data_IF_491006592486
#
_entry.id   IF_491006592486
#
_cell.length_a   1.000
_cell.length_b   1.000
_cell.length_c   1.000
_cell.angle_alpha   90.00
_cell.angle_beta   90.00
_cell.angle_gamma   90.00
#
_symmetry.space_group_name_H-M   'P 1'
#
loop_
_entity.id
_entity.type
_entity.pdbx_description
1 polymer ?
#
# COMPACT_ATOMS: atom_id res chain seq x y z
N UNK A 1 -15.53 48.88 32.57
CA UNK A 1 -14.34 48.66 31.68
C UNK A 1 -14.15 47.68 32.06
N UNK A 2 -14.38 46.49 31.59
CA UNK A 2 -14.08 45.15 31.76
C UNK A 2 -15.21 44.42 31.43
N UNK A 3 -14.54 44.20 29.57
CA UNK A 3 -15.00 43.30 28.59
C UNK A 3 -14.00 42.94 27.89
N UNK A 4 -13.21 42.09 28.04
CA UNK A 4 -12.02 42.07 27.08
C UNK A 4 -11.30 40.67 27.44
N UNK A 5 -11.65 39.69 28.52
CA UNK A 5 -11.15 38.87 28.91
C UNK A 5 -11.66 37.51 28.84
N UNK A 6 -12.22 37.05 27.94
CA UNK A 6 -13.08 35.96 27.65
C UNK A 6 -13.24 35.24 26.31
N UNK A 7 -11.87 35.38 25.28
CA UNK A 7 -12.03 35.54 24.21
C UNK A 7 -10.77 35.19 23.91
N UNK A 8 -9.96 33.67 24.07
CA UNK A 8 -8.37 33.63 23.90
C UNK A 8 -7.77 32.03 24.24
N UNK A 9 -8.80 31.19 24.67
CA UNK A 9 -8.50 30.10 25.23
C UNK A 9 -9.47 28.58 24.41
N UNK A 10 -9.51 28.88 23.43
CA UNK A 10 -9.99 27.83 22.80
C UNK A 10 -9.18 27.68 21.64
N UNK A 11 -8.04 27.69 21.71
CA UNK A 11 -6.79 26.68 21.16
C UNK A 11 -7.66 25.30 20.63
N UNK A 12 -8.14 25.04 19.59
CA UNK A 12 -8.80 24.17 18.87
C UNK A 12 -7.10 23.11 18.49
N UNK A 13 -6.64 22.18 19.36
CA UNK A 13 -6.01 20.83 19.09
C UNK A 13 -6.36 20.20 17.72
N UNK A 14 -6.05 20.87 16.44
CA UNK A 14 -6.36 20.25 15.15
C UNK A 14 -4.99 19.45 15.31
N UNK A 15 -5.61 18.00 15.52
CA UNK A 15 -4.39 16.82 15.31
C UNK A 15 -4.72 16.71 14.24
N UNK A 16 -3.38 17.10 13.02
CA UNK A 16 -3.76 16.71 11.65
C UNK A 16 -3.26 15.32 11.91
N UNK A 17 -4.28 15.11 11.30
CA UNK A 17 -4.05 13.36 10.95
C UNK A 17 -3.63 13.22 9.24
N UNK A 18 -1.74 13.84 9.95
CA UNK A 18 -1.28 13.77 8.94
C UNK A 18 -1.53 12.30 8.10
N UNK A 19 -1.29 12.37 6.20
CA UNK A 19 -1.55 11.10 5.88
C UNK A 19 0.16 10.77 6.31
N UNK A 20 -0.14 9.35 6.61
CA UNK A 20 1.79 8.88 6.42
C UNK A 20 2.15 8.13 5.06
N UNK A 21 2.98 8.36 4.55
CA UNK A 21 3.28 7.65 3.63
C UNK A 21 3.99 6.75 4.18
N UNK A 22 3.69 6.01 5.04
CA UNK A 22 4.23 4.57 5.45
C UNK A 22 2.47 4.00 6.29
N UNK A 23 2.62 2.58 5.88
CA UNK A 23 1.82 2.02 6.55
C UNK A 23 2.06 0.57 6.56
N UNK A 24 1.34 -0.44 6.82
CA UNK A 24 1.68 -2.12 7.39
C UNK A 24 0.07 -2.78 6.99
N UNK A 25 -0.33 -3.30 6.05
CA UNK A 25 -1.73 -3.59 6.35
C UNK A 25 -1.91 -4.45 4.62
N UNK A 26 -2.83 -4.63 4.40
CA UNK A 26 -3.43 -5.34 3.46
C UNK A 26 -3.65 -4.62 2.06
N UNK A 27 -2.83 -4.72 0.98
CA UNK A 27 -3.18 -3.60 -0.47
C UNK A 27 -3.65 -4.33 -1.34
N UNK A 28 -4.08 -3.89 -2.04
CA UNK A 28 -4.79 -3.98 -3.49
C UNK A 28 -4.17 -4.01 -5.00
N UNK A 29 -4.29 -4.71 -5.63
CA UNK A 29 -4.04 -4.09 -7.39
C UNK A 29 -4.88 -3.27 -8.08
N UNK A 30 -4.82 -2.48 -9.05
CA UNK A 30 -5.55 -1.59 -9.83
C UNK A 30 -4.79 -1.54 -11.22
N UNK A 31 -6.19 -1.85 -12.00
CA UNK A 31 -5.02 -2.16 -13.43
C UNK A 31 -5.47 -0.38 -14.28
N UNK A 32 -4.57 0.19 -13.96
CA UNK A 32 -3.92 1.24 -14.68
C UNK A 32 -3.83 1.10 -16.23
N UNK A 33 -3.00 0.02 -16.95
CA UNK A 33 -3.28 0.17 -17.94
C UNK A 33 -4.86 -0.11 -18.71
N UNK A 34 -5.63 -0.53 -18.15
CA UNK A 34 -6.74 -0.91 -19.13
C UNK A 34 -7.40 0.90 -19.27
N UNK A 35 -6.98 2.07 -18.74
CA UNK A 35 -7.41 2.95 -19.16
C UNK A 35 -7.43 3.24 -20.09
N UNK A 36 -6.57 2.86 -21.61
CA UNK A 36 -6.15 3.38 -22.56
C UNK A 36 -6.18 4.27 -22.89
N UNK A 37 -7.93 5.25 -23.73
CA UNK A 37 -7.50 6.43 -23.88
C UNK A 37 -7.29 7.27 -22.86
N UNK A 38 -7.83 7.22 -21.63
CA UNK A 38 -8.17 7.87 -20.61
C UNK A 38 -6.66 8.62 -20.01
N UNK A 39 -5.87 7.44 -20.34
CA UNK A 39 -4.50 7.91 -20.19
C UNK A 39 -4.13 9.57 -20.49
N UNK A 40 -4.74 10.03 -21.55
CA UNK A 40 -4.60 11.22 -22.04
C UNK A 40 -5.50 12.42 -21.86
N UNK A 41 -6.31 12.26 -20.91
CA UNK A 41 -7.58 12.75 -20.72
C UNK A 41 -7.86 12.83 -18.83
N UNK A 42 -7.85 11.97 -18.45
CA UNK A 42 -7.61 12.08 -17.12
C UNK A 42 -5.83 11.52 -16.50
N UNK A 43 -5.96 12.93 -15.55
CA UNK A 43 -4.56 13.02 -14.77
C UNK A 43 -4.95 12.30 -13.14
N UNK A 44 -4.35 11.36 -12.39
CA UNK A 44 -4.26 11.19 -11.38
C UNK A 44 -4.65 12.51 -10.10
N UNK A 45 -4.68 11.88 -8.64
CA UNK A 45 -4.70 12.88 -8.06
C UNK A 45 -3.71 14.22 -8.26
N UNK A 46 -2.90 13.53 -7.84
CA UNK A 46 -1.24 14.17 -8.12
C UNK A 46 -1.21 15.47 -9.57
N UNK A 47 -2.13 15.52 -10.50
CA UNK A 47 -2.23 16.13 -11.55
C UNK A 47 -1.00 15.83 -12.63
N UNK A 48 -0.29 14.29 -12.26
CA UNK A 48 0.63 14.14 -13.42
C UNK A 48 0.03 13.09 -14.27
N UNK A 49 0.48 13.96 -16.25
CA UNK A 49 -0.60 13.15 -17.05
C UNK A 49 0.15 11.65 -17.20
N UNK A 50 -0.84 10.93 -17.15
CA UNK A 50 -0.44 9.43 -17.02
C UNK A 50 0.68 8.99 -18.39
N UNK A 51 1.07 9.81 -19.61
CA UNK A 51 1.44 9.73 -20.61
C UNK A 51 2.72 9.81 -20.60
N UNK A 52 3.29 10.66 -18.97
CA UNK A 52 4.55 10.68 -18.77
C UNK A 52 5.28 10.15 -17.45
N UNK A 53 4.61 8.82 -17.01
CA UNK A 53 4.55 7.86 -16.23
C UNK A 53 4.88 6.52 -16.58
N UNK A 54 5.90 5.45 -16.04
CA UNK A 54 5.26 4.37 -16.28
C UNK A 54 4.26 4.01 -15.47
N UNK A 55 2.93 3.51 -15.95
CA UNK A 55 2.04 3.36 -15.05
C UNK A 55 1.68 2.01 -14.47
N UNK A 56 3.09 1.19 -14.99
CA UNK A 56 3.61 -0.24 -14.02
C UNK A 56 4.29 0.07 -12.97
N UNK A 57 4.28 1.04 -12.33
CA UNK A 57 5.09 1.39 -11.24
C UNK A 57 4.67 2.24 -10.19
N UNK A 58 3.52 2.66 -10.61
CA UNK A 58 2.28 3.80 -9.76
C UNK A 58 1.89 2.80 -8.70
N UNK A 59 1.52 3.61 -7.37
CA UNK A 59 0.48 3.49 -6.55
C UNK A 59 -0.25 4.71 -6.25
N UNK A 60 -1.96 4.38 -6.15
CA UNK A 60 -2.57 4.76 -5.28
C UNK A 60 -2.26 4.91 -3.71
N UNK A 61 -2.39 6.01 -2.68
CA UNK A 61 -2.35 5.87 -1.46
C UNK A 61 -3.56 6.41 -0.45
N UNK A 62 -3.74 5.50 0.37
CA UNK A 62 -4.92 5.91 1.20
C UNK A 62 -4.72 7.24 1.92
N UNK A 63 -5.55 8.21 2.05
CA UNK A 63 -5.29 9.25 3.04
C UNK A 63 -4.05 10.31 2.89
N UNK A 64 -3.91 10.47 1.40
CA UNK A 64 -2.09 10.84 1.02
C UNK A 64 -2.69 12.26 0.76
N UNK A 65 -1.96 13.34 1.42
CA UNK A 65 -2.01 14.63 1.36
C UNK A 65 -1.50 15.08 -0.41
N UNK A 66 -1.91 15.68 -0.95
CA UNK A 66 -1.86 15.59 -2.65
C UNK A 66 -0.99 17.41 -2.79
N UNK A 67 -0.95 17.99 -1.25
CA UNK A 67 -0.20 19.03 -1.43
C UNK A 67 1.46 18.82 -1.15
N UNK A 68 1.66 17.71 -0.42
CA UNK A 68 3.10 17.69 -0.37
C UNK A 68 3.83 16.03 -0.80
N UNK A 69 3.11 15.17 -0.58
CA UNK A 69 3.25 13.32 -0.86
C UNK A 69 3.44 13.46 -2.27
N UNK A 70 2.26 13.50 -3.32
CA UNK A 70 2.79 13.62 -4.36
C UNK A 70 3.91 13.52 -4.88
N UNK A 71 4.17 12.40 -5.94
CA UNK A 71 5.23 11.99 -6.31
C UNK A 71 6.42 11.41 -4.96
N UNK A 72 6.03 11.18 -4.41
CA UNK A 72 6.73 10.21 -3.13
C UNK A 72 7.28 8.70 -3.64
N UNK A 73 8.54 8.66 -3.82
CA UNK A 73 9.30 7.37 -4.13
C UNK A 73 8.48 6.48 -2.99
N UNK A 74 8.05 5.45 -2.85
CA UNK A 74 7.96 4.07 -1.79
C UNK A 74 8.35 3.03 -2.14
N UNK A 75 9.48 2.37 -0.78
CA UNK A 75 9.67 1.28 -1.05
C UNK A 75 8.29 0.24 -0.53
N UNK A 76 7.99 -1.13 -1.33
CA UNK A 76 7.57 -1.91 -0.73
C UNK A 76 7.92 -2.94 -0.22
N UNK A 77 7.55 -3.85 0.79
CA UNK A 77 8.24 -4.83 1.48
C UNK A 77 6.81 -6.18 1.19
N UNK A 78 7.43 -7.13 1.41
CA UNK A 78 6.40 -8.63 1.68
C UNK A 78 7.25 -9.70 2.02
N UNK A 79 6.97 -10.43 2.99
CA UNK A 79 7.77 -11.58 2.99
C UNK A 79 7.80 -12.29 1.67
N UNK A 80 8.97 -13.26 1.91
CA UNK A 80 9.40 -14.20 0.85
C UNK A 80 7.84 -15.07 0.56
N UNK A 81 7.74 -15.68 1.16
CA UNK A 81 6.99 -16.50 1.51
C UNK A 81 5.13 -16.28 0.83
N UNK A 82 5.36 -14.93 0.62
CA UNK A 82 4.04 -14.40 0.05
C UNK A 82 3.60 -14.41 -1.30
N UNK A 83 5.11 -14.78 -2.01
CA UNK A 83 5.05 -15.03 -3.46
C UNK A 83 4.23 -16.39 -3.62
N UNK A 84 3.51 -16.23 -4.72
CA UNK A 84 2.85 -17.15 -5.68
C UNK A 84 3.59 -17.93 -6.71
N UNK A 85 4.18 -19.14 -6.78
CA UNK A 85 5.10 -18.96 -8.04
C UNK A 85 4.15 -19.02 -9.43
N UNK A 86 3.26 -20.18 -8.93
CA UNK A 86 2.03 -20.76 -10.08
C UNK A 86 1.06 -19.25 -10.60
N UNK A 87 1.31 -18.40 -9.27
CA UNK A 87 -0.29 -17.32 -9.62
C UNK A 87 0.03 -16.38 -10.28
N UNK A 88 0.90 -16.07 -11.03
CA UNK A 88 1.49 -15.31 -11.98
C UNK A 88 0.96 -16.07 -13.35
N UNK A 89 0.75 -17.09 -14.08
CA UNK A 89 -0.10 -17.70 -14.95
C UNK A 89 -1.93 -17.28 -14.66
N UNK A 90 -2.37 -17.91 -13.27
CA UNK A 90 -3.54 -17.73 -13.43
C UNK A 90 -4.00 -16.16 -13.20
N UNK A 91 -3.42 -14.98 -12.32
CA UNK A 91 -3.84 -13.80 -12.67
C UNK A 91 -4.18 -13.00 -13.15
N UNK A 92 -3.49 -13.22 -14.78
CA UNK A 92 -3.67 -12.42 -15.70
C UNK A 92 -4.80 -11.89 -16.11
N UNK A 93 -5.63 -10.65 -15.95
CA UNK A 93 -6.63 -10.36 -16.78
C UNK A 93 -6.78 -10.54 -17.97
N UNK A 94 -7.17 -11.23 -18.94
CA UNK A 94 -7.57 -11.07 -20.30
C UNK A 94 -6.99 -10.25 -21.67
N UNK A 95 -6.43 -8.96 -21.20
CA UNK A 95 -5.47 -8.68 -22.26
C UNK A 95 -3.93 -8.49 -22.75
N UNK A 96 -3.27 -9.37 -22.06
CA UNK A 96 -2.33 -9.49 -22.65
C UNK A 96 -1.48 -10.82 -23.49
N UNK A 97 -2.61 -12.10 -23.66
CA UNK A 97 -2.13 -13.10 -24.53
C UNK A 97 -3.21 -13.63 -25.71
N UNK A 98 -4.12 -12.75 -25.74
CA UNK A 98 -5.69 -12.68 -26.64
C UNK A 98 -4.72 -12.82 -28.31
N UNK A 99 -4.02 -13.22 -28.79
CA UNK A 99 -3.29 -13.39 -29.94
C UNK A 99 -3.42 -15.10 -30.52
N UNK A 100 -3.06 -16.03 -29.62
CA UNK A 100 -2.86 -17.04 -30.19
C UNK A 100 -3.37 -18.57 -29.18
N UNK A 101 -4.00 -18.03 -28.46
CA UNK A 101 -4.95 -19.62 -27.75
C UNK A 101 -5.81 -19.89 -28.36
N UNK A 102 -5.73 -21.12 -28.69
CA UNK A 102 -6.92 -22.21 -29.35
C UNK A 102 -7.34 -22.83 -28.47
N UNK A 103 -8.36 -22.82 -28.06
CA UNK A 103 -9.12 -23.47 -26.83
C UNK A 103 -9.11 -25.13 -27.35
N UNK A 104 -7.92 -25.66 -26.87
CA UNK A 104 -7.88 -27.12 -26.74
C UNK A 104 -8.90 -27.61 -25.54
N UNK A 105 -10.72 -28.21 -25.95
CA UNK A 105 -11.30 -28.47 -24.53
C UNK A 105 -10.72 -29.96 -24.19
N UNK A 106 -9.99 -29.72 -23.31
CA UNK A 106 -9.40 -30.98 -22.27
C UNK A 106 -10.82 -31.71 -21.27
N UNK A 107 -11.26 -32.89 -21.35
CA UNK A 107 -11.84 -33.25 -20.64
C UNK A 107 -11.95 -33.46 -19.24
N UNK A 108 -12.54 -32.63 -18.51
CA UNK A 108 -11.84 -33.12 -16.97
C UNK A 108 -12.24 -34.62 -16.95
N UNK A 109 -11.65 -35.47 -16.45
CA UNK A 109 -11.53 -36.79 -15.66
C UNK A 109 -11.02 -36.21 -14.22
N UNK A 110 -12.09 -36.83 -13.69
CA UNK A 110 -12.56 -36.73 -11.70
C UNK A 110 -11.10 -37.68 -11.58
N UNK A 111 -10.44 -36.40 -10.80
CA UNK A 111 -8.87 -37.06 -9.73
C UNK A 111 -9.77 -37.80 -8.56
N UNK A 112 -8.88 -39.18 -8.40
CA UNK A 112 -9.30 -40.11 -7.06
C UNK A 112 -8.70 -38.86 -5.59
N UNK A 113 -9.47 -38.93 -4.57
CA UNK A 113 -9.54 -37.96 -3.62
C UNK A 113 -8.51 -39.05 -2.65
N UNK A 114 -7.11 -38.43 -3.00
CA UNK A 114 -6.10 -38.49 -2.04
C UNK A 114 -6.11 -38.11 -0.21
N UNK A 115 -6.72 -38.46 0.50
CA UNK A 115 -6.85 -38.80 1.93
C UNK A 115 -5.55 -38.06 2.39
N UNK A 116 -4.97 -36.96 2.58
CA UNK A 116 -3.96 -36.02 3.21
C UNK A 116 -3.40 -36.66 4.70
N UNK A 117 -2.60 -37.44 4.71
CA UNK A 117 -2.22 -37.26 6.35
C UNK A 117 -1.42 -35.90 6.94
N UNK A 118 -2.44 -35.84 7.73
CA UNK A 118 -1.67 -34.62 8.60
C UNK A 118 -0.51 -34.74 9.43
N UNK A 119 0.35 -34.39 8.52
CA UNK A 119 1.64 -34.26 9.09
C UNK A 119 2.13 -32.95 9.98
N UNK A 120 2.08 -33.59 11.37
CA UNK A 120 2.68 -32.90 12.07
C UNK A 120 3.96 -32.21 11.83
N UNK A 121 4.08 -30.70 11.76
CA UNK A 121 5.24 -29.78 11.46
C UNK A 121 5.72 -30.21 12.80
N UNK A 122 6.75 -30.22 12.97
CA UNK A 122 7.85 -29.82 13.89
C UNK A 122 8.06 -28.55 14.53
N UNK A 123 8.02 -28.28 15.23
CA UNK A 123 8.22 -26.84 15.66
C UNK A 123 9.86 -26.47 16.26
N UNK A 124 10.45 -25.91 14.62
CA UNK A 124 11.35 -25.50 14.34
C UNK A 124 10.65 -24.39 14.29
N UNK A 125 11.59 -23.36 15.50
CA UNK A 125 11.19 -22.33 15.86
C UNK A 125 12.23 -21.86 14.05
N UNK A 126 11.07 -21.54 13.23
CA UNK A 126 12.38 -21.14 11.73
C UNK A 126 13.02 -19.49 12.02
N UNK A 127 14.07 -19.97 12.25
CA UNK A 127 15.33 -18.67 12.09
C UNK A 127 14.59 -17.48 11.19
N UNK A 128 13.78 -16.36 11.54
CA UNK A 128 12.75 -15.58 11.16
C UNK A 128 14.15 -14.97 9.47
N UNK A 129 13.50 -16.08 8.65
CA UNK A 129 14.10 -15.46 7.21
C UNK A 129 13.91 -13.93 7.05
N UNK A 130 14.82 -12.99 7.64
CA UNK A 130 14.27 -11.21 7.68
C UNK A 130 14.54 -10.75 6.46
N UNK A 131 14.63 -12.00 5.21
CA UNK A 131 14.83 -11.03 4.17
C UNK A 131 13.32 -10.89 3.75
N UNK A 132 13.22 -10.04 2.24
CA UNK A 132 11.98 -9.56 1.84
C UNK A 132 11.85 -9.51 1.10
N UNK A 133 11.05 -9.70 -0.09
CA UNK A 133 10.86 -9.13 -1.49
C UNK A 133 10.40 -7.80 -1.64
N UNK A 134 11.09 -7.10 -2.11
CA UNK A 134 10.76 -5.89 -2.10
C UNK A 134 10.33 -4.45 -3.94
N UNK A 135 10.08 -4.05 -4.21
CA UNK A 135 9.85 -2.77 -5.37
C UNK A 135 10.07 -1.39 -4.91
N UNK A 136 10.22 -0.47 -5.80
CA UNK A 136 10.18 0.94 -6.09
C UNK A 136 9.19 1.30 -6.75
N UNK A 137 8.02 2.00 -6.10
CA UNK A 137 6.81 2.69 -7.13
C UNK A 137 6.82 3.87 -6.85
N UNK A 138 5.77 5.18 -7.49
CA UNK A 138 6.02 6.49 -7.60
C UNK A 138 4.07 6.34 -6.86
N UNK A 139 4.25 7.26 -5.61
CA UNK A 139 2.47 7.46 -5.23
C UNK A 139 2.30 9.00 -5.66
N UNK A 140 1.08 8.92 -6.74
CA UNK A 140 0.88 9.71 -7.77
C UNK A 140 -0.80 10.02 -7.91
N UNK A 141 -1.78 8.75 -6.78
CA UNK A 141 -2.98 8.90 -6.85
C UNK A 141 -3.45 8.50 -5.42
N UNK A 142 -4.25 9.56 -4.75
CA UNK A 142 -5.55 9.06 -3.93
C UNK A 142 -6.66 7.57 -4.06
N UNK A 143 -6.31 6.83 -3.10
CA UNK A 143 -7.62 6.02 -3.19
C UNK A 143 -6.91 4.74 -2.54
N UNK A 144 -7.98 3.74 -2.75
CA UNK A 144 -7.82 2.24 -1.72
C UNK A 144 -8.19 2.15 -0.70
N UNK A 145 -7.52 1.25 0.39
CA UNK A 145 -7.07 0.55 1.37
C UNK A 145 -5.70 0.36 2.26
N UNK A 146 -5.28 1.39 2.17
CA UNK A 146 -3.71 1.13 2.24
C UNK A 146 -3.02 1.61 0.88
N UNK A 147 -2.90 0.75 -0.38
CA UNK A 147 -2.14 1.23 -1.45
C UNK A 147 -3.14 0.24 -2.42
N UNK A 148 -3.25 0.92 -3.15
CA UNK A 148 -3.75 0.36 -4.40
C UNK A 148 -2.81 0.63 -5.90
N UNK A 149 -1.75 -0.58 -5.82
CA UNK A 149 -0.33 -0.99 -6.17
C UNK A 149 -0.86 -1.41 -7.70
N UNK A 150 -0.24 -0.76 -8.88
CA UNK A 150 -0.39 -1.15 -10.36
C UNK A 150 -0.07 -2.52 -10.49
N UNK A 151 -1.31 -3.15 -11.17
CA UNK A 151 -1.38 -4.47 -11.79
C UNK A 151 -0.34 -5.25 -11.86
N UNK A 152 0.54 -4.89 -12.79
CA UNK A 152 1.92 -5.08 -13.14
C UNK A 152 2.94 -5.53 -11.98
N UNK A 153 2.88 -4.49 -11.17
CA UNK A 153 3.87 -4.37 -9.81
C UNK A 153 3.42 -5.47 -8.91
N UNK A 154 1.72 -5.62 -8.46
CA UNK A 154 1.63 -6.42 -8.22
C UNK A 154 1.71 -7.40 -8.06
N UNK A 155 1.32 -8.34 -9.17
CA UNK A 155 1.85 -9.49 -9.59
C UNK A 155 3.37 -10.12 -9.68
N UNK A 156 4.23 -8.78 -10.10
CA UNK A 156 5.65 -9.19 -10.34
C UNK A 156 6.17 -9.38 -8.47
N UNK A 157 5.35 -8.52 -8.15
CA UNK A 157 5.71 -8.85 -6.23
C UNK A 157 5.25 -10.04 -5.31
N UNK A 158 4.36 -10.29 -5.77
CA UNK A 158 3.23 -11.10 -5.11
C UNK A 158 3.28 -12.37 -6.11
N UNK A 159 2.96 -12.50 -6.94
CA UNK A 159 3.27 -13.76 -8.42
C UNK A 159 1.55 -13.72 -8.57
N UNK A 160 0.61 -13.19 -8.13
CA UNK A 160 -1.14 -12.85 -8.28
C UNK A 160 -1.24 -11.53 -8.73
N UNK A 161 -2.31 -11.50 -8.74
CA UNK A 161 -3.59 -10.40 -8.67
C UNK A 161 -4.72 -9.86 -8.47
N UNK A 162 -5.50 -11.46 -8.23
CA UNK A 162 -6.87 -11.40 -7.78
C UNK A 162 -7.37 -11.12 -6.49
N UNK A 163 -6.25 -11.24 -5.87
CA UNK A 163 -6.34 -11.14 -3.79
C UNK A 163 -6.05 -10.02 -3.26
N UNK A 164 -6.08 -9.31 -2.03
CA UNK A 164 -5.35 -8.32 -1.48
C UNK A 164 -3.92 -9.10 -1.10
N UNK A 165 -3.23 -8.69 -0.76
CA UNK A 165 -2.21 -9.02 -0.21
C UNK A 165 -1.36 -8.56 0.89
N UNK A 166 -0.32 -8.66 1.98
CA UNK A 166 -0.51 -7.83 2.83
C UNK A 166 1.04 -7.48 2.65
N UNK A 167 1.65 -6.16 2.66
CA UNK A 167 2.77 -5.74 2.74
C UNK A 167 3.20 -4.38 4.06
N UNK A 168 4.06 -4.12 3.53
CA UNK A 168 4.37 -2.64 4.41
C UNK A 168 5.23 -1.86 3.45
N UNK A 169 5.14 -0.41 3.67
CA UNK A 169 5.55 0.23 2.57
C UNK A 169 6.05 2.00 3.14
N UNK A 170 6.93 2.61 3.14
CA UNK A 170 7.60 3.64 3.18
C UNK A 170 8.13 4.36 2.76
N UNK A 171 8.65 5.99 2.96
CA UNK A 171 9.00 6.55 1.83
C UNK A 171 10.66 6.35 1.85
N UNK A 172 11.52 6.25 0.66
CA UNK A 172 12.90 6.19 0.56
C UNK A 172 13.00 7.16 -0.75
N UNK A 173 14.25 7.52 -0.63
CA UNK A 173 15.27 8.52 -1.97
C UNK A 173 14.50 8.15 -3.38
N UNK A 174 14.17 9.72 -3.68
CA UNK A 174 13.73 9.56 -5.34
C UNK A 174 14.53 9.22 -6.52
N UNK A 175 15.82 8.99 -5.81
CA UNK A 175 16.68 8.04 -7.04
C UNK A 175 15.93 6.98 -7.67
N UNK A 176 15.37 6.40 -6.42
CA UNK A 176 14.83 4.61 -7.10
C UNK A 176 13.51 5.03 -7.51
N UNK A 177 12.93 5.99 -7.98
CA UNK A 177 11.58 6.47 -8.76
C UNK A 177 12.42 7.35 -10.05
N UNK A 178 12.88 8.14 -10.32
CA UNK A 178 13.73 8.85 -11.17
C UNK A 178 13.11 8.58 -12.53
N UNK A 179 13.29 6.88 -13.03
CA UNK A 179 13.13 6.19 -14.17
C UNK A 179 11.43 6.29 -14.13
N UNK A 180 10.43 6.46 -13.43
CA UNK A 180 9.15 6.16 -13.69
C UNK A 180 8.91 7.68 -14.04
N UNK A 181 8.84 8.54 -13.25
CA UNK A 181 8.86 10.35 -13.77
C UNK A 181 9.21 10.24 -15.00
N UNK A 182 9.36 10.45 -16.12
CA UNK A 182 9.78 10.10 -17.69
C UNK A 182 9.22 11.63 -18.31
N UNK A 183 9.74 12.86 -17.50
CA UNK A 183 9.51 14.70 -18.11
C UNK A 183 10.41 14.73 -18.97
N UNK A 184 10.81 13.79 -20.09
CA UNK A 184 11.64 13.71 -21.63
C UNK A 184 10.74 13.16 -22.46
N UNK A 185 10.84 14.05 -23.68
CA UNK A 185 10.40 14.06 -24.97
C UNK A 185 10.51 12.24 -24.95
N UNK A 186 11.43 11.95 -25.00
CA UNK A 186 11.89 10.33 -25.51
C UNK A 186 11.17 8.78 -24.80
N UNK A 187 11.48 9.14 -23.31
CA UNK A 187 11.14 8.50 -22.98
C UNK A 187 9.85 8.07 -22.42
N UNK A 188 8.83 9.46 -22.30
CA UNK A 188 7.32 9.19 -22.51
C UNK A 188 6.56 8.42 -23.99
N UNK A 189 7.28 8.30 -25.00
CA UNK A 189 6.65 7.25 -25.94
C UNK A 189 7.06 5.91 -25.79
N UNK A 190 7.31 5.68 -24.64
CA UNK A 190 8.01 4.42 -24.42
C UNK A 190 7.20 3.37 -23.89
N UNK A 191 6.24 2.27 -24.22
CA UNK A 191 5.28 0.83 -23.46
C UNK A 191 5.76 1.88 -21.88
N UNK A 192 4.49 1.05 -21.42
CA UNK A 192 4.53 0.91 -19.77
C UNK A 192 5.81 -0.54 -19.66
N UNK A 193 6.44 -0.46 -18.57
CA UNK A 193 7.44 -1.91 -17.66
C UNK A 193 6.92 -3.12 -18.62
N UNK A 194 7.39 -3.85 -18.72
CA UNK A 194 6.48 -5.42 -19.18
C UNK A 194 6.34 -5.99 -17.64
N UNK A 195 5.70 -6.47 -16.74
CA UNK A 195 5.92 -7.75 -15.49
C UNK A 195 7.43 -8.31 -15.53
N UNK A 196 7.70 -9.07 -16.37
CA UNK A 196 9.10 -9.58 -16.72
C UNK A 196 9.99 -8.81 -16.18
N UNK A 197 10.27 -7.26 -16.89
CA UNK A 197 11.21 -6.44 -16.31
C UNK A 197 10.73 -5.47 -15.09
N UNK A 198 9.95 -5.92 -13.94
CA UNK A 198 9.95 -5.40 -13.32
C UNK A 198 10.97 -5.53 -11.76
N UNK A 199 11.95 -4.81 -11.39
CA UNK A 199 12.69 -4.83 -10.57
C UNK A 199 12.60 -5.15 -9.19
N UNK A 200 12.30 -6.91 -8.76
CA UNK A 200 11.74 -7.10 -7.91
C UNK A 200 12.80 -7.58 -7.54
N UNK A 201 13.56 -7.19 -5.68
CA UNK A 201 14.63 -7.49 -5.20
C UNK A 201 14.66 -8.28 -3.77
N UNK A 202 15.06 -9.08 -3.49
CA UNK A 202 15.55 -9.55 -2.21
C UNK A 202 16.34 -9.21 -1.19
N UNK A 203 16.18 -8.71 -0.06
CA UNK A 203 16.73 -8.54 0.99
C UNK A 203 16.65 -8.35 2.30
N UNK A 204 17.15 -7.33 3.10
CA UNK A 204 16.78 -7.43 4.09
C UNK A 204 15.82 -6.53 4.11
N UNK A 205 14.60 -6.72 5.42
CA UNK A 205 13.95 -5.52 5.41
C UNK A 205 14.69 -4.16 5.99
N UNK A 206 13.88 -2.96 5.64
CA UNK A 206 14.24 -1.81 5.63
C UNK A 206 13.25 -1.13 6.19
N UNK A 207 11.99 -1.65 6.60
CA UNK A 207 11.46 -1.06 7.07
C UNK A 207 11.55 -0.08 8.66
N UNK A 208 11.17 0.60 8.92
CA UNK A 208 11.22 1.31 10.22
C UNK A 208 10.47 0.56 11.14
N UNK A 209 11.33 1.35 12.50
CA UNK A 209 10.64 0.07 13.85
C UNK A 209 9.30 0.69 13.69
N UNK A 210 8.69 -0.26 14.16
CA UNK A 210 6.88 0.00 14.54
C UNK A 210 5.77 -0.31 13.30
N UNK A 211 6.84 -0.36 12.22
CA UNK A 211 5.98 -1.01 10.91
C UNK A 211 5.59 -3.07 10.89
N UNK A 212 6.04 -3.46 12.12
CA UNK A 212 6.24 -4.66 12.07
C UNK A 212 6.64 -5.70 10.95
N UNK A 213 7.20 -6.71 11.23
CA UNK A 213 7.56 -7.97 10.22
C UNK A 213 6.49 -8.12 9.06
N UNK A 214 7.05 -7.76 8.31
CA UNK A 214 5.64 -8.10 6.94
C UNK A 214 5.85 -9.46 6.85
N UNK A 215 4.89 -9.83 7.31
CA UNK A 215 4.73 -11.62 7.14
C UNK A 215 4.07 -12.12 8.22
N UNK A 216 3.31 -11.39 9.63
CA UNK A 216 2.74 -11.96 10.46
C UNK A 216 1.63 -11.74 10.62
N UNK A 217 0.77 -12.71 10.18
CA UNK A 217 -0.44 -12.62 10.37
C UNK A 217 -1.50 -12.11 11.83
N UNK A 218 -0.51 -12.59 12.97
CA UNK A 218 -0.68 -12.68 14.00
C UNK A 218 -0.79 -11.31 14.83
N UNK A 219 -0.04 -10.33 14.99
CA UNK A 219 -0.25 -9.17 15.97
C UNK A 219 -0.33 -7.92 14.95
N UNK A 220 -1.04 -7.30 14.26
CA UNK A 220 -1.62 -6.25 14.13
C UNK A 220 -1.80 -5.92 15.75
N UNK A 221 -0.98 -5.24 16.49
CA UNK A 221 -1.39 -4.62 17.86
C UNK A 221 -1.37 -2.96 16.98
N UNK A 222 -2.60 -3.17 16.92
CA UNK A 222 -3.21 -1.44 16.45
C UNK A 222 -2.59 -0.91 17.52
N UNK A 223 -2.11 -0.03 17.23
CA UNK A 223 -1.38 1.13 17.50
C UNK A 223 -2.34 1.99 17.76
N UNK A 224 -3.50 1.98 18.49
CA UNK A 224 -4.71 2.49 18.96
C UNK A 224 -3.97 3.19 19.37
N UNK A 225 -3.90 4.80 19.13
CA UNK A 225 -4.10 6.30 19.38
C UNK A 225 -3.37 6.11 21.24
N UNK A 226 -2.20 6.78 21.31
CA UNK A 226 -1.84 6.65 22.26
C UNK A 226 -2.70 7.84 23.39
N UNK A 227 -3.48 6.79 23.69
CA UNK A 227 -4.49 7.83 24.85
C UNK A 227 -3.62 7.77 25.97
N UNK A 228 -2.70 8.72 26.34
CA UNK A 228 -2.67 8.79 27.95
C UNK A 228 -3.51 9.47 28.41
N UNK A 229 -3.73 7.93 29.26
CA UNK A 229 -4.60 7.82 30.33
C UNK A 229 -3.70 8.13 31.46
N UNK A 230 -3.84 9.73 31.36
CA UNK A 230 -3.43 10.49 32.72
C UNK A 230 -4.84 10.65 33.48
N UNK A 231 -4.66 9.72 34.13
CA UNK A 231 -5.29 9.84 35.68
C UNK A 231 -4.66 10.83 35.92
N UNK A 232 -5.09 11.82 36.74
CA UNK A 232 -4.76 11.96 38.08
C UNK A 232 -5.98 12.41 38.79
N UNK A 233 -6.35 11.76 40.18
CA UNK A 233 -7.04 12.72 41.00
C UNK A 233 -8.68 13.08 40.82
N UNK A 234 -9.44 12.18 41.20
CA UNK A 234 -10.36 12.65 42.10
C UNK A 234 -9.90 13.51 43.03
N UNK A 235 -10.58 14.90 42.70
CA UNK A 235 -11.08 16.28 43.70
C UNK A 235 -11.64 17.56 42.44
N UNK A 236 -12.89 17.27 43.60
CA UNK A 236 -13.97 18.44 43.43
C UNK A 236 -13.98 19.08 42.20
N UNK A 237 -15.37 18.87 41.92
CA UNK A 237 -16.82 19.28 41.61
C UNK A 237 -17.33 19.16 42.55
N UNK A 238 -17.65 20.37 43.67
CA UNK A 238 -18.81 20.75 43.90
C UNK A 238 -18.07 22.51 44.01
N UNK A 239 -18.97 23.62 44.16
CA UNK A 239 -18.71 25.27 43.50
C UNK A 239 -18.83 25.11 42.00
N UNK A 240 -19.57 25.34 41.06
CA UNK A 240 -20.84 26.84 41.57
C UNK A 240 -21.73 26.03 40.82
N UNK A 241 -22.87 26.07 41.87
CA UNK A 241 -24.15 26.56 41.43
C UNK A 241 -24.55 27.63 42.29
N UNK A 242 -24.19 29.36 42.02
CA UNK A 242 -24.40 30.04 42.78
C UNK A 242 -24.18 31.75 41.86
N UNK A 243 -24.55 31.54 40.60
CA UNK A 243 -24.61 33.00 40.38
C UNK A 243 -25.34 33.55 39.00
N UNK A 244 -26.89 32.61 39.47
CA UNK A 244 -27.74 33.76 38.69
C UNK A 244 -28.95 34.25 39.91
N UNK A 245 -29.02 35.00 40.37
CA UNK A 245 -29.75 36.39 41.13
C UNK A 245 -28.90 37.14 41.26
N UNK A 246 -28.46 38.71 40.47
CA UNK A 246 -28.77 39.69 40.44
C UNK A 246 -28.89 40.46 39.41
#
# INVERSE_FOLDING_TARGET
MFCRILLALAALLIVDVIGDMYGSQSITPHDYQSLGSYLATSAPSCGYPYVSLDISRITAVQLMDRSTECGTCLRIETAVSNYIEDGAAVGLPGVAMATHFAATTTKFEQLPTTQVAERQLPDIVAKRNEDVRYIYVLAIDTGGRGLDLAQVSFTALFGQSLSPMNAAWFPVDPKHCKDIWRNNTSEQTQSPTSMSDIKVRVGKSEAPPGLGPVGYAGDIHSSGAKHLFLWPFSIIFAVVTAVFLL
#
